data_IF_907268062035
#
_entry.id   IF_907268062035
#
_cell.length_a   1.000
_cell.length_b   1.000
_cell.length_c   1.000
_cell.angle_alpha   90.00
_cell.angle_beta   90.00
_cell.angle_gamma   90.00
#
_symmetry.space_group_name_H-M   'P 1'
#
loop_
_entity.id
_entity.type
_entity.pdbx_description
1 polymer ?
#
# COMPACT_ATOMS: atom_id res chain seq x y z
N UNK A 1 16.92 6.56 4.05
CA UNK A 1 17.06 5.89 2.78
C UNK A 1 16.25 4.09 3.16
N UNK A 2 17.42 3.45 4.33
CA UNK A 2 17.40 2.14 4.52
C UNK A 2 15.80 1.64 5.57
N UNK A 3 15.82 2.81 6.53
CA UNK A 3 14.83 2.37 7.39
C UNK A 3 13.10 2.92 6.66
N UNK A 4 13.07 3.83 5.80
CA UNK A 4 11.42 3.83 5.15
C UNK A 4 11.26 2.55 4.52
N UNK A 5 11.89 2.18 3.81
CA UNK A 5 12.03 0.86 2.71
C UNK A 5 11.49 -0.53 3.19
N UNK A 6 12.39 -0.40 4.52
CA UNK A 6 12.51 -1.62 5.56
C UNK A 6 10.65 -1.73 6.26
N UNK A 7 10.45 -0.46 6.55
CA UNK A 7 9.11 -0.40 6.97
C UNK A 7 7.89 -0.34 5.94
N UNK A 8 7.81 -0.17 5.07
CA UNK A 8 6.90 -0.23 3.63
C UNK A 8 7.21 -1.90 3.58
N UNK A 9 8.43 -2.66 3.57
CA UNK A 9 8.40 -3.70 3.79
C UNK A 9 8.08 -4.90 4.43
N UNK A 10 7.91 -4.55 5.85
CA UNK A 10 7.66 -4.87 6.82
C UNK A 10 6.01 -5.14 7.28
N UNK A 11 5.57 -4.20 6.85
CA UNK A 11 3.60 -3.94 7.09
C UNK A 11 3.33 -4.33 5.84
N UNK A 12 4.21 -4.60 4.91
CA UNK A 12 2.80 -5.33 3.43
C UNK A 12 3.21 -6.57 4.49
N UNK A 13 4.42 -7.31 5.15
CA UNK A 13 4.09 -8.29 5.12
C UNK A 13 2.77 -8.75 6.66
N UNK A 14 2.88 -7.78 7.48
CA UNK A 14 1.76 -7.66 8.06
C UNK A 14 0.43 -7.63 7.78
N UNK A 15 -0.05 -6.75 6.46
CA UNK A 15 -1.09 -7.07 5.89
C UNK A 15 -1.17 -8.26 5.15
N UNK A 16 -0.47 -9.01 4.51
CA UNK A 16 -0.41 -9.98 3.48
C UNK A 16 -1.00 -10.90 5.04
N UNK A 17 -0.12 -11.32 6.15
CA UNK A 17 -0.82 -12.19 6.96
C UNK A 17 -2.33 -11.69 7.56
N UNK A 18 -2.72 -10.55 7.63
CA UNK A 18 -4.00 -10.38 8.11
C UNK A 18 -4.92 -10.43 6.50
N UNK A 19 -4.41 -10.28 5.33
CA UNK A 19 -5.26 -10.75 4.12
C UNK A 19 -5.56 -12.49 3.85
N UNK A 20 -4.23 -13.20 4.46
CA UNK A 20 -4.27 -14.13 4.47
C UNK A 20 -5.12 -15.10 5.44
N UNK A 21 -5.67 -14.43 6.79
CA UNK A 21 -6.53 -14.90 7.76
C UNK A 21 -7.45 -14.06 7.48
N UNK A 22 -7.99 -13.15 7.32
CA UNK A 22 -8.84 -12.73 6.50
C UNK A 22 -10.02 -14.13 5.44
N UNK A 23 -9.17 -14.32 4.07
CA UNK A 23 -9.30 -15.34 3.12
C UNK A 23 -9.92 -16.43 3.71
N UNK A 24 -8.74 -16.74 4.84
CA UNK A 24 -9.19 -18.48 5.44
C UNK A 24 -10.45 -18.49 6.10
N UNK A 25 -10.70 -16.92 7.04
CA UNK A 25 -11.63 -17.01 7.73
C UNK A 25 -13.37 -16.82 6.48
N UNK A 26 -12.96 -16.09 5.58
CA UNK A 26 -13.91 -16.18 4.98
C UNK A 26 -14.50 -17.65 4.29
N UNK A 27 -13.84 -18.14 3.65
CA UNK A 27 -13.29 -19.45 3.39
C UNK A 27 -14.07 -20.83 4.29
N UNK A 28 -13.60 -20.57 5.46
CA UNK A 28 -14.22 -20.97 7.28
C UNK A 28 -15.81 -21.24 7.45
N UNK A 29 -16.33 -20.16 7.05
CA UNK A 29 -17.82 -20.10 7.08
C UNK A 29 -18.71 -20.30 5.87
N UNK A 30 -17.92 -20.53 4.90
CA UNK A 30 -18.95 -21.04 3.55
C UNK A 30 -18.67 -22.14 3.48
N UNK A 31 -17.62 -23.26 4.15
CA UNK A 31 -17.80 -24.58 4.03
C UNK A 31 -18.93 -25.36 5.24
N UNK A 32 -18.92 -24.34 6.82
CA UNK A 32 -19.21 -24.53 7.72
C UNK A 32 -20.83 -24.30 7.86
N UNK A 33 -21.19 -23.60 6.60
CA UNK A 33 -22.84 -22.91 6.55
C UNK A 33 -23.20 -22.35 7.40
N UNK A 34 -22.33 -21.45 7.79
CA UNK A 34 -22.68 -19.76 8.43
C UNK A 34 -23.55 -18.81 7.38
N UNK A 35 -24.70 -18.16 7.85
CA UNK A 35 -24.79 -16.89 6.73
C UNK A 35 -24.21 -16.06 6.79
N UNK A 36 -23.00 -15.83 5.65
CA UNK A 36 -22.02 -14.59 5.83
C UNK A 36 -22.97 -13.24 5.11
N UNK A 37 -23.47 -12.67 6.29
CA UNK A 37 -24.17 -11.39 5.95
C UNK A 37 -22.78 -10.50 5.75
N UNK A 38 -22.86 -9.98 4.58
CA UNK A 38 -22.15 -9.10 3.43
C UNK A 38 -20.84 -9.80 3.37
N UNK A 39 -20.63 -11.07 2.82
CA UNK A 39 -19.80 -11.31 1.79
C UNK A 39 -18.92 -10.78 0.71
N UNK A 40 -19.74 -9.66 0.11
CA UNK A 40 -19.53 -8.75 -0.61
C UNK A 40 -18.01 -7.41 0.05
N UNK A 41 -18.51 -6.92 1.38
CA UNK A 41 -17.51 -6.13 2.41
C UNK A 41 -16.55 -6.84 2.49
N UNK A 42 -16.85 -8.20 3.34
CA UNK A 42 -15.41 -9.33 3.90
C UNK A 42 -14.67 -9.19 2.32
N UNK A 43 -15.09 -9.57 1.28
CA UNK A 43 -14.11 -9.79 -0.32
C UNK A 43 -13.51 -8.14 -0.17
N UNK A 44 -13.77 -7.05 -0.36
CA UNK A 44 -13.67 -6.00 -0.18
C UNK A 44 -12.53 -5.64 0.52
N UNK A 45 -12.18 -6.07 1.63
CA UNK A 45 -11.61 -6.05 3.11
C UNK A 45 -10.61 -6.84 2.60
N UNK A 46 -10.61 -8.51 2.37
CA UNK A 46 -9.50 -8.97 1.88
C UNK A 46 -8.64 -8.70 0.52
N UNK A 47 -9.41 -8.00 -0.54
CA UNK A 47 -8.91 -7.51 -1.29
C UNK A 47 -7.93 -6.48 -1.11
N UNK A 48 -8.52 -5.31 -0.26
CA UNK A 48 -7.68 -4.66 -0.34
C UNK A 48 -6.66 -4.53 0.83
N UNK A 49 -6.59 -5.27 1.62
CA UNK A 49 -5.33 -6.05 2.53
C UNK A 49 -4.05 -6.90 1.57
N UNK A 50 -4.75 -7.54 0.85
CA UNK A 50 -3.67 -8.60 -0.01
C UNK A 50 -2.99 -7.45 -1.32
N UNK A 51 -4.02 -6.72 -1.95
CA UNK A 51 -3.73 -5.77 -3.05
C UNK A 51 -3.10 -4.74 -2.86
N UNK A 52 -3.80 -3.99 -1.83
CA UNK A 52 -3.00 -2.16 -1.60
C UNK A 52 -1.99 -2.51 -0.34
N UNK A 53 -2.93 -3.50 0.96
CA UNK A 53 -1.88 -3.56 2.24
C UNK A 53 -0.45 -4.21 1.77
N UNK A 54 -0.54 -5.77 0.77
CA UNK A 54 0.82 -6.04 0.41
C UNK A 54 1.09 -5.89 -1.05
N UNK A 55 0.95 -6.21 -1.74
CA UNK A 55 1.41 -6.24 -2.93
C UNK A 55 1.63 -4.80 -3.36
N UNK A 56 0.86 -3.38 -3.20
CA UNK A 56 1.06 -2.11 -3.93
C UNK A 56 2.41 -2.00 -2.84
N UNK A 57 2.49 -1.89 -1.45
CA UNK A 57 2.83 -1.37 -0.26
C UNK A 57 4.45 -2.33 -0.06
N UNK A 58 4.71 -3.14 -1.02
CA UNK A 58 5.46 -3.99 -0.93
C UNK A 58 6.41 -3.31 -2.42
N UNK A 59 5.68 -3.06 -3.40
CA UNK A 59 6.53 -2.60 -4.70
C UNK A 59 6.93 -1.21 -4.47
N UNK A 60 6.07 -0.52 -3.67
CA UNK A 60 6.94 0.68 -3.30
C UNK A 60 7.61 0.74 -2.52
N UNK A 61 8.02 0.29 -1.34
CA UNK A 61 9.09 -0.46 -0.71
C UNK A 61 10.13 -0.69 -1.50
N UNK A 62 9.94 -1.99 -2.08
CA UNK A 62 11.15 -2.41 -3.08
C UNK A 62 11.48 -1.22 -4.04
N UNK A 63 10.90 -0.61 -4.69
CA UNK A 63 10.96 0.84 -5.83
C UNK A 63 11.71 1.59 -5.45
N UNK A 64 11.38 2.43 -4.07
CA UNK A 64 12.57 2.85 -3.07
C UNK A 64 13.93 2.38 -2.56
N UNK A 65 13.71 1.27 -2.29
CA UNK A 65 15.01 0.11 -2.05
C UNK A 65 16.05 -0.08 -3.25
N UNK A 66 15.66 -0.27 -4.12
CA UNK A 66 16.17 -0.70 -5.90
C UNK A 66 16.45 0.33 -7.00
N UNK A 67 15.42 1.29 -6.70
CA UNK A 67 15.29 2.40 -7.69
C UNK A 67 16.88 3.06 -7.51
N UNK A 68 17.83 3.57 -8.68
CA UNK A 68 18.75 4.40 -8.44
C UNK A 68 18.84 5.64 -7.40
N UNK A 69 19.74 5.84 -6.59
CA UNK A 69 19.25 6.98 -6.18
C UNK A 69 19.10 8.08 -6.75
N UNK A 70 18.59 9.43 -6.34
CA UNK A 70 18.25 10.65 -6.86
C UNK A 70 18.93 11.24 -7.26
N UNK A 71 19.20 11.77 -8.52
CA UNK A 71 20.22 12.79 -9.15
C UNK A 71 20.27 14.07 -7.88
N UNK A 72 21.33 14.54 -7.50
CA UNK A 72 21.80 15.67 -6.36
C UNK A 72 20.89 17.24 -6.93
N UNK A 73 20.29 17.41 -8.02
CA UNK A 73 19.55 17.92 -8.31
C UNK A 73 18.26 18.07 -8.79
N UNK A 74 17.72 16.58 -8.33
CA UNK A 74 16.65 15.89 -8.45
C UNK A 74 15.76 16.69 -7.18
N UNK A 75 14.81 17.73 -7.83
CA UNK A 75 13.79 18.59 -6.82
C UNK A 75 12.23 17.35 -7.08
N UNK A 76 12.08 16.61 -7.37
CA UNK A 76 10.82 15.39 -7.55
C UNK A 76 11.25 15.07 -6.39
N UNK A 77 12.06 14.10 -6.23
CA UNK A 77 12.01 13.33 -4.97
C UNK A 77 12.41 13.78 -3.52
N UNK A 78 11.46 13.33 -2.47
CA UNK A 78 11.33 13.74 -1.11
C UNK A 78 11.57 12.61 -0.62
N UNK A 79 12.80 12.16 0.43
CA UNK A 79 12.26 11.35 1.93
C UNK A 79 11.17 11.21 2.34
N UNK A 80 10.89 12.74 2.65
CA UNK A 80 9.81 13.07 3.73
C UNK A 80 8.64 12.85 2.91
N UNK A 81 8.20 13.01 1.88
CA UNK A 81 6.88 13.11 0.89
C UNK A 81 7.06 10.91 0.77
N UNK A 82 7.87 10.79 0.68
CA UNK A 82 8.13 9.16 0.67
C UNK A 82 7.59 8.69 2.27
N UNK A 83 8.08 8.88 3.35
CA UNK A 83 7.42 8.93 4.47
C UNK A 83 5.61 9.74 5.18
N UNK A 84 5.29 10.53 4.07
CA UNK A 84 4.22 10.85 4.02
C UNK A 84 3.06 10.05 3.34
N UNK A 85 3.85 9.53 1.87
CA UNK A 85 3.05 8.36 1.66
C UNK A 85 2.95 7.14 2.26
N UNK A 86 4.04 6.93 3.00
CA UNK A 86 3.71 5.47 3.78
C UNK A 86 2.58 5.39 5.12
N UNK A 87 2.48 6.41 5.78
CA UNK A 87 1.45 6.40 6.25
C UNK A 87 0.39 6.76 5.87
N UNK A 88 -0.20 7.59 5.01
CA UNK A 88 -1.45 7.75 4.05
C UNK A 88 -1.63 6.60 3.30
N UNK A 89 -0.86 5.64 2.77
CA UNK A 89 -1.28 4.46 2.40
C UNK A 89 -1.65 3.25 3.41
N UNK A 90 -0.44 3.34 4.71
CA UNK A 90 -0.66 2.41 5.78
C UNK A 90 -2.21 2.48 6.32
N UNK A 91 -1.87 3.50 6.69
CA UNK A 91 -3.56 4.25 7.67
C UNK A 91 -4.94 4.34 6.69
N UNK A 92 -4.61 4.40 5.59
CA UNK A 92 -5.82 4.46 4.79
C UNK A 92 -6.14 2.98 4.40
N UNK A 93 -5.10 2.05 4.28
CA UNK A 93 -5.65 0.51 4.02
C UNK A 93 -6.10 0.03 5.10
N UNK A 94 -5.91 -0.06 6.65
CA UNK A 94 -6.09 0.20 7.59
C UNK A 94 -7.51 0.13 8.21
N UNK A 95 -7.99 1.76 7.89
CA UNK A 95 -9.16 2.21 8.36
C UNK A 95 -9.98 1.53 7.35
N UNK A 96 -9.93 1.82 6.12
CA UNK A 96 -10.64 0.89 5.13
C UNK A 96 -11.30 -0.37 5.64
N UNK A 97 -9.89 -1.56 6.03
CA UNK A 97 -10.38 -2.64 5.95
C UNK A 97 -11.06 -3.00 7.33
N UNK A 98 -11.03 -1.73 7.86
CA UNK A 98 -11.88 -2.12 9.55
C UNK A 98 -12.88 -1.61 9.24
N UNK A 99 -13.53 -0.84 8.40
CA UNK A 99 -14.40 -0.39 8.49
C UNK A 99 -15.55 -1.03 7.50
N UNK A 100 -14.87 -1.93 6.67
CA UNK A 100 -15.22 -3.53 5.55
C UNK A 100 -15.48 -4.13 6.32
N UNK A 101 -14.58 -4.70 7.35
CA UNK A 101 -14.93 -5.68 8.44
C UNK A 101 -16.21 -5.46 9.33
N UNK A 102 -15.86 -4.32 9.85
CA UNK A 102 -16.60 -3.84 10.98
C UNK A 102 -18.56 -4.04 10.16
N UNK A 103 -18.35 -3.73 8.95
CA UNK A 103 -19.46 -3.54 8.05
C UNK A 103 -20.30 -5.06 8.61
N UNK A 104 -19.36 -5.92 8.33
CA UNK A 104 -20.08 -7.54 8.10
C UNK A 104 -20.43 -8.03 9.62
N UNK A 105 -20.23 -7.23 10.70
CA UNK A 105 -21.13 -7.27 11.93
C UNK A 105 -21.85 -6.46 12.17
N UNK A 106 -21.66 -5.51 11.88
CA UNK A 106 -23.20 -4.71 12.37
C UNK A 106 -23.43 -3.64 11.01
N UNK A 107 -24.21 -3.55 9.52
CA UNK A 107 -24.39 -3.03 8.87
C UNK A 107 -25.05 -1.91 8.91
N UNK A 108 -24.18 -0.98 9.89
CA UNK A 108 -24.70 0.14 10.12
C UNK A 108 -23.94 1.56 8.69
N UNK A 109 -24.84 2.05 8.63
CA UNK A 109 -24.54 3.18 7.48
C UNK A 109 -23.17 4.35 7.76
N UNK A 110 -22.69 4.71 9.41
CA UNK A 110 -21.96 5.01 9.38
C UNK A 110 -20.89 4.95 9.25
N UNK A 111 -20.32 3.21 9.00
CA UNK A 111 -19.01 2.96 8.35
C UNK A 111 -18.64 3.13 7.10
N UNK A 112 -19.88 3.73 6.39
CA UNK A 112 -19.03 3.75 4.92
C UNK A 112 -18.45 5.32 5.05
N UNK A 113 -18.30 6.27 6.19
CA UNK A 113 -17.58 7.20 6.06
C UNK A 113 -15.72 6.83 6.49
N UNK A 114 -15.48 5.77 7.53
CA UNK A 114 -14.20 5.74 7.47
C UNK A 114 -13.45 4.78 6.25
N UNK A 115 -14.37 4.17 5.75
CA UNK A 115 -14.11 3.73 4.17
C UNK A 115 -13.59 4.47 3.16
N UNK A 116 -14.67 5.30 3.06
CA UNK A 116 -14.38 6.57 2.01
C UNK A 116 -13.12 7.45 2.58
N UNK A 117 -12.98 7.38 3.44
CA UNK A 117 -12.10 8.31 3.82
C UNK A 117 -10.39 7.29 3.86
N UNK A 118 -10.51 6.68 3.98
CA UNK A 118 -9.45 5.50 3.74
C UNK A 118 -9.16 4.96 2.47
N UNK A 119 -9.76 5.10 1.56
CA UNK A 119 -10.21 5.55 0.15
C UNK A 119 -9.55 6.36 0.03
N UNK A 120 -10.02 7.36 0.29
CA UNK A 120 -9.34 8.60 -0.23
C UNK A 120 -7.86 9.34 0.12
N UNK A 121 -7.40 8.37 1.22
CA UNK A 121 -6.14 8.68 1.35
C UNK A 121 -5.24 7.64 1.04
N UNK A 122 -5.83 6.12 0.30
CA UNK A 122 -5.18 5.41 -0.66
C UNK A 122 -4.42 6.09 -2.06
N UNK A 123 -6.04 6.95 -2.59
CA UNK A 123 -5.81 7.73 -3.43
C UNK A 123 -4.61 8.48 -3.64
N UNK A 124 -4.56 9.18 -2.45
CA UNK A 124 -3.63 10.25 -2.36
C UNK A 124 -1.93 10.11 -2.05
N UNK A 125 -1.89 8.81 -1.30
CA UNK A 125 -1.00 8.31 -1.09
C UNK A 125 -0.34 8.07 -2.23
N UNK A 126 -1.32 7.15 -3.87
CA UNK A 126 -1.00 7.01 -5.06
C UNK A 126 -0.10 7.52 -6.11
N UNK A 127 -1.15 8.94 -5.81
CA UNK A 127 -0.29 10.29 -6.56
C UNK A 127 0.85 10.65 -5.88
N UNK A 128 1.24 10.69 -4.80
CA UNK A 128 2.69 11.01 -3.78
C UNK A 128 3.47 9.93 -4.66
N UNK A 129 3.34 8.92 -4.50
CA UNK A 129 4.28 7.45 -4.84
C UNK A 129 4.36 7.95 -6.67
N UNK A 130 3.64 8.08 -7.36
CA UNK A 130 4.21 8.48 -8.74
C UNK A 130 4.76 9.50 -8.68
N UNK A 131 4.68 10.83 -8.23
CA UNK A 131 5.17 12.35 -8.55
C UNK A 131 6.91 12.06 -7.43
N UNK A 132 6.78 11.02 -6.62
CA UNK A 132 8.12 11.31 -5.89
C UNK A 132 8.61 10.07 -6.23
N UNK A 133 8.57 9.13 -7.06
CA UNK A 133 9.43 7.94 -8.03
C UNK A 133 9.54 8.31 -9.08
N UNK A 134 9.32 9.26 -9.81
CA UNK A 134 8.96 9.30 -11.37
C UNK A 134 10.37 10.09 -11.82
N UNK A 135 11.42 10.57 -11.24
CA UNK A 135 12.42 11.04 -11.50
C UNK A 135 13.94 9.50 -11.33
N UNK A 136 13.29 8.60 -10.79
CA UNK A 136 14.34 6.93 -10.34
C UNK A 136 13.89 6.17 -11.09
N UNK A 137 13.07 6.62 -12.06
CA UNK A 137 12.63 5.37 -12.96
C UNK A 137 13.20 5.39 -14.00
N UNK A 138 14.84 4.90 -14.03
CA UNK A 138 16.01 5.01 -14.93
C UNK A 138 16.67 3.51 -14.86
N UNK A 139 17.37 3.06 -15.71
CA UNK A 139 18.35 1.77 -15.56
C UNK A 139 19.33 1.98 -14.73
N UNK A 140 20.08 1.17 -13.89
CA UNK A 140 20.64 1.23 -13.06
C UNK A 140 22.02 1.58 -13.88
N UNK A 141 22.19 1.07 -14.74
CA UNK A 141 23.57 1.11 -15.69
C UNK A 141 23.54 2.31 -16.56
N UNK A 142 22.41 3.00 -16.72
CA UNK A 142 22.39 4.32 -17.06
C UNK A 142 23.41 5.13 -16.13
N UNK A 143 22.42 4.97 -15.28
CA UNK A 143 22.58 6.02 -13.94
C UNK A 143 24.29 5.88 -13.64
N UNK A 144 24.58 4.93 -13.49
CA UNK A 144 26.38 4.33 -13.22
C UNK A 144 26.92 5.09 -14.41
N UNK A 145 26.59 4.60 -15.78
CA UNK A 145 27.03 5.51 -16.93
C UNK A 145 27.42 7.20 -16.73
N UNK A 146 26.34 7.94 -16.23
CA UNK A 146 25.81 8.98 -16.37
C UNK A 146 26.68 9.94 -15.49
N UNK A 147 26.71 9.24 -13.98
CA UNK A 147 27.63 9.20 -12.83
C UNK A 147 29.24 8.95 -13.24
N UNK A 148 29.89 8.63 -14.36
CA UNK A 148 30.90 8.48 -14.84
C UNK A 148 31.57 9.78 -15.82
N UNK A 149 29.90 10.53 -15.98
CA UNK A 149 30.40 11.75 -17.59
C UNK A 149 30.02 11.23 -18.74
N UNK A 150 29.29 9.45 -18.89
CA UNK A 150 29.25 9.38 -19.98
C UNK A 150 27.98 9.61 -20.72
N UNK A 151 28.13 10.70 -21.50
CA UNK A 151 27.32 10.61 -22.34
C UNK A 151 26.30 10.23 -23.25
N UNK A 152 25.20 9.39 -23.44
CA UNK A 152 24.91 8.55 -24.80
C UNK A 152 24.87 9.52 -26.01
#
# INVERSE_FOLDING_TARGET
>A
MFGVARLYVKTALVFFGAGLFLGGWILAQQVLGFAVASAGTLMSAHTHLTLVGFMTILIMGVAYWMFPRPAREDMRYSPKMAEINYWLITLGTAIRAMGEVGMAFSPNTGLWAPVTVGAAMQIVAGFIFIWNIWSRIRSIGSAQREAKGEKF
#
